data_IF_274774151240
#
_entry.id   IF_274774151240
#
_cell.length_a   1.000
_cell.length_b   1.000
_cell.length_c   1.000
_cell.angle_alpha   90.00
_cell.angle_beta   90.00
_cell.angle_gamma   90.00
#
_symmetry.space_group_name_H-M   'P 1'
#
loop_
_entity.id
_entity.type
_entity.pdbx_description
1 polymer ?
#
# COMPACT_ATOMS: atom_id res chain seq x y z
N UNK A 1 50.54 -21.42 -26.86
CA UNK A 1 48.90 -22.03 -26.10
C UNK A 1 48.57 -21.41 -25.24
N UNK A 2 48.01 -20.25 -25.21
CA UNK A 2 47.31 -19.68 -24.53
C UNK A 2 46.56 -20.37 -23.70
N UNK A 3 45.63 -19.97 -22.51
CA UNK A 3 44.52 -20.81 -21.62
C UNK A 3 43.25 -20.70 -21.87
N UNK A 4 42.21 -21.34 -22.15
CA UNK A 4 40.79 -21.25 -22.58
C UNK A 4 39.90 -20.60 -21.90
N UNK A 5 40.22 -20.66 -20.28
CA UNK A 5 39.70 -20.06 -19.13
C UNK A 5 39.39 -18.59 -19.16
N UNK A 6 39.33 -18.08 -19.89
CA UNK A 6 39.51 -16.95 -19.86
C UNK A 6 37.46 -16.11 -21.14
N UNK A 7 36.60 -16.97 -20.55
CA UNK A 7 35.79 -17.07 -20.35
C UNK A 7 35.27 -15.99 -19.54
N UNK A 8 35.19 -14.76 -20.54
CA UNK A 8 34.42 -12.91 -20.06
C UNK A 8 33.40 -13.56 -19.33
N UNK A 9 33.41 -13.30 -18.14
CA UNK A 9 31.84 -13.35 -17.68
C UNK A 9 31.39 -12.57 -17.96
N UNK A 10 30.24 -12.56 -18.83
CA UNK A 10 29.47 -12.02 -19.80
C UNK A 10 28.75 -10.90 -18.87
N UNK A 11 28.76 -9.46 -19.63
CA UNK A 11 28.42 -8.23 -19.36
C UNK A 11 27.36 -8.61 -18.09
N UNK A 12 27.77 -8.23 -16.97
CA UNK A 12 26.18 -8.33 -15.76
C UNK A 12 25.35 -7.63 -16.08
N UNK A 13 24.13 -8.45 -16.67
CA UNK A 13 22.77 -7.94 -17.69
C UNK A 13 22.51 -6.98 -16.17
N UNK A 14 22.64 -5.62 -16.44
CA UNK A 14 22.26 -4.69 -15.49
C UNK A 14 21.26 -4.85 -15.63
N UNK A 15 19.86 -4.81 -14.59
CA UNK A 15 19.16 -6.17 -14.28
C UNK A 15 17.89 -5.31 -14.98
N UNK A 16 17.50 -7.04 -15.76
CA UNK A 16 16.41 -6.40 -17.25
C UNK A 16 14.81 -6.28 -15.41
N UNK A 17 14.48 -5.13 -15.25
CA UNK A 17 13.34 -4.73 -14.11
C UNK A 17 12.23 -5.18 -14.90
N UNK A 18 11.75 -6.66 -14.48
CA UNK A 18 10.83 -7.26 -15.08
C UNK A 18 9.92 -6.28 -14.32
N UNK A 19 9.67 -6.20 -13.17
CA UNK A 19 8.35 -5.23 -13.01
C UNK A 19 9.98 -3.82 -11.85
N UNK A 20 8.78 -2.80 -11.92
CA UNK A 20 8.64 -1.84 -10.98
C UNK A 20 8.05 -1.38 -10.36
N UNK A 21 7.95 -1.76 -8.96
CA UNK A 21 6.75 -0.62 -8.34
C UNK A 21 7.41 0.63 -7.47
N UNK A 22 6.00 1.64 -7.83
CA UNK A 22 6.05 2.71 -7.04
C UNK A 22 6.12 2.49 -5.48
N UNK A 23 7.35 2.94 -5.03
CA UNK A 23 7.27 2.75 -3.78
C UNK A 23 6.28 3.35 -2.70
N UNK A 24 6.22 4.52 -3.10
CA UNK A 24 4.98 5.32 -2.14
C UNK A 24 3.84 4.81 -2.03
N UNK A 25 3.34 4.31 -3.30
CA UNK A 25 2.00 3.56 -3.93
C UNK A 25 1.68 1.93 -2.92
N UNK A 26 2.84 1.24 -2.71
CA UNK A 26 3.00 0.52 -1.75
C UNK A 26 3.20 0.39 -0.70
N UNK A 27 3.85 1.65 -0.25
CA UNK A 27 3.41 1.85 1.26
C UNK A 27 2.57 2.45 1.95
N UNK A 28 1.81 3.01 1.03
CA UNK A 28 0.09 3.86 1.07
C UNK A 28 -0.47 2.39 1.46
N UNK A 29 -0.30 1.18 0.51
CA UNK A 29 -1.06 0.41 0.25
C UNK A 29 -0.83 -0.81 1.48
N UNK A 30 0.48 -1.12 1.77
CA UNK A 30 0.55 -1.98 2.66
C UNK A 30 -0.39 -1.43 4.25
N UNK A 31 -0.13 0.09 4.32
CA UNK A 31 -1.08 1.08 5.16
C UNK A 31 -2.60 0.77 5.35
N UNK A 32 -2.79 1.00 4.01
CA UNK A 32 -4.45 0.61 3.79
C UNK A 32 -4.83 -0.31 4.34
N UNK A 33 -3.62 -1.60 3.71
CA UNK A 33 -4.37 -2.74 4.33
C UNK A 33 -4.34 -3.57 5.10
N UNK A 34 -3.28 -2.91 6.12
CA UNK A 34 -3.11 -3.32 7.66
C UNK A 34 -4.08 -2.51 8.23
N UNK A 35 -4.75 -1.23 8.11
CA UNK A 35 -6.19 -1.00 8.93
C UNK A 35 -6.91 -1.53 8.54
N UNK A 36 -7.49 -2.22 7.18
CA UNK A 36 -8.54 -2.82 6.56
C UNK A 36 -8.63 -3.85 7.42
N UNK A 37 -7.59 -5.08 7.68
CA UNK A 37 -7.23 -6.03 8.36
C UNK A 37 -7.98 -6.19 10.20
N UNK A 38 -7.15 -5.11 10.66
CA UNK A 38 -7.34 -4.76 11.98
C UNK A 38 -7.89 -3.68 12.82
N UNK A 39 -8.31 -2.84 11.85
CA UNK A 39 -9.36 -1.82 12.67
C UNK A 39 -9.97 -1.57 11.28
N UNK A 40 -11.33 -2.42 10.77
CA UNK A 40 -12.36 -2.10 10.05
C UNK A 40 -13.22 -1.41 9.55
N UNK A 41 -13.60 -0.98 11.29
CA UNK A 41 -14.34 0.00 11.37
C UNK A 41 -14.24 0.83 13.20
N UNK A 42 -15.18 1.70 13.23
CA UNK A 42 -15.07 2.54 14.40
C UNK A 42 -15.28 1.72 16.07
N UNK A 43 -15.84 0.48 16.15
CA UNK A 43 -15.62 -0.25 17.20
C UNK A 43 -14.56 -0.87 17.34
N UNK A 44 -13.50 -1.14 16.24
CA UNK A 44 -12.43 -1.97 16.58
C UNK A 44 -10.94 -0.87 15.99
N UNK A 45 -11.14 0.44 16.49
CA UNK A 45 -10.06 0.93 16.56
C UNK A 45 -9.29 0.89 16.77
N UNK A 46 -7.62 1.46 16.25
CA UNK A 46 -6.43 1.36 16.72
C UNK A 46 -5.78 2.39 17.25
N UNK A 47 -4.70 2.00 18.36
CA UNK A 47 -4.29 3.76 18.65
C UNK A 47 -3.24 4.25 17.53
N UNK A 48 -3.17 5.26 17.23
CA UNK A 48 -2.93 5.98 16.33
C UNK A 48 -1.15 5.47 16.60
N UNK A 49 -0.80 5.45 17.24
CA UNK A 49 1.11 5.44 17.59
C UNK A 49 1.26 3.98 17.67
N UNK A 50 0.40 3.26 18.13
CA UNK A 50 0.34 1.12 17.54
C UNK A 50 0.42 1.37 16.41
N UNK A 51 -0.45 2.03 15.42
CA UNK A 51 -0.87 1.78 14.02
C UNK A 51 1.08 2.06 12.92
N UNK A 52 1.04 3.54 13.37
CA UNK A 52 2.33 3.75 13.16
C UNK A 52 3.18 3.10 13.49
N UNK A 53 3.81 2.40 14.63
CA UNK A 53 4.89 1.53 14.60
C UNK A 53 4.93 0.36 13.66
N UNK A 54 3.37 -0.56 14.13
CA UNK A 54 2.97 -2.14 13.37
C UNK A 54 3.12 -1.55 11.65
N UNK A 55 2.52 -0.30 11.23
CA UNK A 55 3.01 -0.51 9.38
C UNK A 55 4.30 0.18 8.89
N UNK A 56 5.43 0.62 10.07
CA UNK A 56 6.85 0.65 9.35
C UNK A 56 7.27 -0.74 9.80
N UNK A 57 7.07 -1.57 10.74
CA UNK A 57 7.58 -2.95 10.94
C UNK A 57 7.19 -3.90 10.20
N UNK A 58 5.93 -3.63 9.40
CA UNK A 58 5.98 -4.22 7.73
C UNK A 58 6.59 -3.89 6.46
N UNK A 59 7.29 -2.66 6.69
CA UNK A 59 7.96 -2.31 5.64
C UNK A 59 9.34 -2.80 5.61
N UNK A 60 9.84 -2.94 4.41
CA UNK A 60 11.43 -2.81 4.13
C UNK A 60 11.93 -2.27 4.97
N UNK A 61 13.19 -2.17 5.63
CA UNK A 61 14.07 -1.14 6.73
C UNK A 61 13.95 0.25 5.82
N UNK A 62 14.89 0.12 4.77
CA UNK A 62 14.74 1.54 3.88
C UNK A 62 13.39 2.14 3.65
N UNK A 63 12.48 1.45 3.69
CA UNK A 63 11.19 1.90 3.53
C UNK A 63 10.94 2.70 4.02
N UNK A 64 11.12 2.42 5.86
CA UNK A 64 10.01 2.60 7.04
C UNK A 64 10.14 4.42 7.21
N UNK A 65 11.16 5.00 6.97
CA UNK A 65 10.68 6.59 6.82
C UNK A 65 9.76 7.51 5.52
N UNK A 66 9.16 6.36 5.08
CA UNK A 66 8.22 6.63 4.14
C UNK A 66 6.61 6.18 4.27
N UNK A 67 6.39 5.63 5.63
CA UNK A 67 5.58 5.15 6.53
C UNK A 67 5.39 6.70 7.42
N UNK A 68 4.47 7.47 6.90
CA UNK A 68 4.64 8.44 7.23
C UNK A 68 2.43 8.80 6.38
N UNK A 69 1.68 9.77 7.75
CA UNK A 69 0.35 10.05 7.34
C UNK A 69 -0.06 10.84 6.07
N UNK A 70 1.13 11.37 5.55
CA UNK A 70 0.86 12.29 4.14
C UNK A 70 1.06 11.27 3.42
N UNK A 71 1.34 10.12 3.68
CA UNK A 71 1.58 9.09 2.02
C UNK A 71 0.39 8.27 2.54
N UNK A 72 -0.20 8.19 3.42
CA UNK A 72 -1.60 7.31 3.67
C UNK A 72 -2.64 8.12 2.81
N UNK A 73 -3.31 7.05 2.11
CA UNK A 73 -4.33 7.97 1.23
C UNK A 73 -5.55 8.57 2.50
N UNK A 74 -5.56 9.82 1.93
CA UNK A 74 -6.66 10.41 2.94
C UNK A 74 -8.33 10.30 3.28
N UNK A 75 -8.49 9.34 2.24
CA UNK A 75 -9.83 8.62 1.70
C UNK A 75 -9.88 7.36 2.47
N UNK A 76 -8.82 6.35 2.48
CA UNK A 76 -8.97 4.91 3.39
C UNK A 76 -9.00 5.04 5.05
N UNK A 77 -8.71 6.36 5.93
CA UNK A 77 -8.79 5.94 6.88
C UNK A 77 -9.51 7.25 7.45
N UNK A 78 -10.26 7.04 8.77
CA UNK A 78 -10.87 8.01 9.89
C UNK A 78 -10.75 7.83 11.26
N UNK A 79 -10.57 9.26 11.72
CA UNK A 79 -10.45 9.15 13.57
C UNK A 79 -11.23 9.10 14.25
N UNK A 80 -12.13 8.22 14.95
CA UNK A 80 -13.04 7.73 15.90
C UNK A 80 -12.92 8.63 17.13
N UNK A 81 -12.12 9.44 17.49
CA UNK A 81 -11.29 9.66 18.52
C UNK A 81 -9.80 10.52 17.70
N UNK A 82 -9.08 11.58 19.02
CA UNK A 82 -8.19 12.20 18.71
C UNK A 82 -6.57 11.16 18.87
N UNK A 83 -7.05 10.23 18.90
CA UNK A 83 -5.80 9.25 19.55
C UNK A 83 -5.83 7.35 18.45
N UNK A 84 -7.61 7.82 18.26
CA UNK A 84 -7.53 6.07 17.12
C UNK A 84 -7.58 6.78 15.87
N UNK A 85 -7.54 5.78 15.21
CA UNK A 85 -7.75 5.46 13.82
C UNK A 85 -8.09 4.17 13.38
N UNK A 86 -9.40 4.31 12.14
CA UNK A 86 -9.74 3.32 11.47
C UNK A 86 -9.80 3.31 10.14
N UNK A 87 -10.12 1.87 9.50
CA UNK A 87 -10.29 2.04 7.99
C UNK A 87 -11.10 3.10 8.16
N UNK A 88 -11.36 3.29 6.23
CA UNK A 88 -12.78 4.22 5.70
C UNK A 88 -13.29 3.45 4.69
N UNK A 89 -13.73 2.25 4.58
CA UNK A 89 -14.41 2.19 2.78
C UNK A 89 -14.51 3.38 1.79
N UNK A 90 -13.62 2.76 0.86
CA UNK A 90 -13.45 3.74 -0.20
C UNK A 90 -15.85 3.82 -0.49
N UNK A 91 -16.13 5.09 -0.93
CA UNK A 91 -17.42 5.07 -0.86
C UNK A 91 -17.18 4.74 -2.86
N UNK A 92 -18.64 3.45 -2.92
CA UNK A 92 -18.54 3.25 -3.67
C UNK A 92 -19.52 4.34 -4.75
N UNK A 93 -18.89 4.54 -5.90
CA UNK A 93 -19.59 5.07 -6.89
C UNK A 93 -21.07 4.87 -7.10
N UNK A 94 -21.94 5.06 -6.31
CA UNK A 94 -23.78 4.71 -7.11
C UNK A 94 -23.41 4.37 -8.32
N UNK A 95 -23.33 3.38 -9.41
CA UNK A 95 -23.81 3.05 -10.18
C UNK A 95 -25.02 3.45 -10.42
N UNK A 96 -25.67 4.75 -10.29
CA UNK A 96 -27.09 4.73 -11.16
C UNK A 96 -27.44 4.87 -12.88
N UNK A 97 -27.44 3.22 -13.22
CA UNK A 97 -27.76 3.02 -14.44
C UNK A 97 -28.45 3.86 -14.98
N UNK A 98 -28.69 4.99 -15.91
CA UNK A 98 -29.97 5.36 -16.31
C UNK A 98 -30.71 4.66 -17.18
N UNK A 99 -32.07 4.94 -16.38
CA UNK A 99 -33.14 3.93 -16.34
C UNK A 99 -33.38 2.97 -18.30
N UNK A 100 -33.18 1.30 -17.88
CA UNK A 100 -33.48 0.47 -18.80
C UNK A 100 -35.13 1.11 -19.12
N UNK A 101 -35.67 2.05 -20.40
CA UNK A 101 -37.11 2.03 -20.86
C UNK A 101 -37.84 0.26 -20.88
N UNK A 102 -38.46 0.00 -20.29
CA UNK A 102 -39.90 -1.17 -20.50
C UNK A 102 -40.31 -0.50 -21.40
N UNK A 103 -40.16 -0.99 -23.16
CA UNK A 103 -41.33 -0.78 -24.02
C UNK A 103 -42.08 -1.62 -23.52
N UNK A 104 -43.28 -1.07 -23.88
CA UNK A 104 -44.49 -2.29 -23.84
C UNK A 104 -45.18 -2.73 -24.33
#
# INVERSE_FOLDING_TARGET
MGDPASVGLGKVCEEIKWASFDRDTTVSWVGESYLEANAPDPTMAMDRAQFMESWKDLLPESWRCRATWDNLKNDCHQYPDPASVCYKPRAEPKATRPGLKKHG
#
